data_IF_110986964337
#
_entry.id   IF_110986964337
#
_cell.length_a   1.000
_cell.length_b   1.000
_cell.length_c   1.000
_cell.angle_alpha   90.00
_cell.angle_beta   90.00
_cell.angle_gamma   90.00
#
_symmetry.space_group_name_H-M   'P 1'
#
loop_
_entity.id
_entity.type
_entity.pdbx_description
1 polymer ?
#
# COMPACT_ATOMS: atom_id res chain seq x y z
N UNK A 1 -6.76 -0.58 -7.67
CA UNK A 1 -7.62 -0.66 -8.62
C UNK A 1 -7.43 0.04 -10.10
N UNK A 2 -6.78 -0.08 -10.76
CA UNK A 2 -6.62 -0.06 -12.31
C UNK A 2 -7.58 -0.24 -13.08
N UNK A 3 -8.15 0.60 -13.35
CA UNK A 3 -9.25 0.61 -14.96
C UNK A 3 -8.22 0.96 -15.95
N UNK A 4 -8.09 -0.29 -16.67
CA UNK A 4 -7.73 0.17 -18.19
C UNK A 4 -8.64 0.24 -19.17
N UNK A 5 -8.79 0.67 -20.51
CA UNK A 5 -9.68 1.14 -20.93
C UNK A 5 -10.22 -0.64 -21.80
N UNK A 6 -11.58 -0.59 -21.65
CA UNK A 6 -12.14 -1.48 -22.70
C UNK A 6 -12.18 -1.07 -24.14
N UNK A 7 -10.30 -1.79 -23.89
CA UNK A 7 -10.08 -1.75 -25.59
C UNK A 7 -10.34 -3.29 -25.63
N UNK A 8 -10.85 -3.93 -26.81
CA UNK A 8 -10.30 -5.20 -27.33
C UNK A 8 -8.99 -5.64 -27.78
N UNK A 9 -8.19 -4.91 -27.09
CA UNK A 9 -6.90 -4.76 -27.94
C UNK A 9 -6.31 -4.57 -26.40
N UNK A 10 -5.92 -5.77 -25.44
CA UNK A 10 -5.24 -5.65 -23.81
C UNK A 10 -3.66 -4.95 -24.11
N UNK A 11 -3.43 -4.50 -23.06
CA UNK A 11 -2.28 -3.74 -22.48
C UNK A 11 -0.67 -4.52 -23.43
N UNK A 12 0.01 -3.49 -23.93
CA UNK A 12 1.33 -4.25 -24.17
C UNK A 12 1.66 -4.65 -22.91
N UNK A 13 2.31 -5.77 -22.62
CA UNK A 13 3.08 -6.83 -21.24
C UNK A 13 4.62 -5.42 -21.36
N UNK A 14 5.12 -4.42 -22.03
CA UNK A 14 5.86 -3.78 -21.66
C UNK A 14 5.21 -2.92 -20.60
N UNK A 15 4.24 -1.80 -21.11
CA UNK A 15 3.09 -0.70 -20.41
C UNK A 15 2.68 -2.12 -18.95
N UNK A 16 2.38 -3.13 -19.03
CA UNK A 16 2.16 -3.47 -17.58
C UNK A 16 3.08 -3.78 -16.65
N UNK A 17 4.61 -4.34 -17.03
CA UNK A 17 5.18 -4.20 -16.40
C UNK A 17 5.45 -2.81 -15.65
N UNK A 18 6.01 -1.58 -16.33
CA UNK A 18 5.81 -0.26 -16.45
C UNK A 18 5.14 -0.09 -14.91
N UNK A 19 3.68 -0.77 -15.19
CA UNK A 19 2.57 -0.17 -14.37
C UNK A 19 2.80 -0.95 -12.63
N UNK A 20 3.69 -2.08 -12.78
CA UNK A 20 3.81 -2.52 -11.55
C UNK A 20 4.59 -2.33 -11.18
N UNK A 21 5.81 -1.56 -11.92
CA UNK A 21 7.21 -0.94 -11.09
C UNK A 21 7.04 0.01 -10.60
N UNK A 22 5.81 1.64 -11.44
CA UNK A 22 4.71 2.23 -10.29
C UNK A 22 4.02 1.69 -9.67
N UNK A 23 3.81 0.73 -9.56
CA UNK A 23 2.76 0.32 -8.06
C UNK A 23 3.68 0.49 -7.00
N UNK A 24 4.86 -0.53 -7.31
CA UNK A 24 5.74 -0.88 -5.61
C UNK A 24 6.10 0.32 -5.58
N UNK A 25 6.41 1.62 -6.68
CA UNK A 25 7.24 2.93 -6.22
C UNK A 25 6.43 3.55 -6.07
N UNK A 26 6.31 3.71 -4.94
CA UNK A 26 4.71 4.18 -4.41
C UNK A 26 5.30 5.56 -3.63
N UNK A 27 4.52 5.42 -2.22
CA UNK A 27 4.50 6.71 -1.50
C UNK A 27 5.37 6.15 0.34
N UNK A 28 5.45 5.02 0.16
CA UNK A 28 6.24 3.99 0.99
C UNK A 28 7.90 4.48 1.12
N UNK A 29 8.26 4.85 -0.21
CA UNK A 29 9.28 5.18 -0.85
C UNK A 29 9.41 6.32 0.21
N UNK A 30 9.02 7.37 0.52
CA UNK A 30 9.20 8.93 1.08
C UNK A 30 9.43 8.68 2.39
N UNK A 31 9.38 7.28 3.29
CA UNK A 31 9.38 7.36 4.46
C UNK A 31 10.90 6.32 4.68
N UNK A 32 11.47 5.44 3.76
CA UNK A 32 12.35 4.80 4.01
C UNK A 32 13.78 5.47 4.31
N UNK A 33 14.11 6.50 3.86
CA UNK A 33 15.42 7.05 4.52
C UNK A 33 15.61 7.37 5.69
N UNK A 34 14.37 7.75 6.26
CA UNK A 34 14.30 8.29 7.33
C UNK A 34 14.30 6.88 8.43
N UNK A 35 13.68 6.14 7.68
CA UNK A 35 13.60 4.11 8.40
C UNK A 35 15.16 3.63 8.58
N UNK A 36 15.95 4.04 7.52
CA UNK A 36 16.90 3.85 7.38
C UNK A 36 18.00 4.47 7.96
N UNK A 37 18.02 5.82 8.49
CA UNK A 37 18.84 6.82 9.32
C UNK A 37 18.53 6.15 11.14
N UNK A 38 17.24 5.49 11.21
CA UNK A 38 16.85 5.53 12.58
C UNK A 38 17.45 4.17 13.26
N UNK A 39 17.49 3.20 11.72
CA UNK A 39 17.54 1.85 12.24
C UNK A 39 19.10 1.56 11.81
N UNK A 40 20.15 2.44 11.27
CA UNK A 40 21.24 2.13 10.99
C UNK A 40 21.50 1.56 9.38
N UNK A 41 23.08 1.70 8.94
CA UNK A 41 22.75 1.78 7.64
C UNK A 41 23.40 -0.14 7.49
N UNK A 42 23.77 -0.66 8.29
CA UNK A 42 24.54 -2.29 7.76
C UNK A 42 23.15 -2.90 8.23
N UNK A 43 22.12 -2.71 9.48
CA UNK A 43 20.87 -3.41 9.33
C UNK A 43 19.79 -2.96 8.49
N UNK A 44 19.57 -1.96 7.75
CA UNK A 44 18.89 -1.66 6.77
C UNK A 44 19.90 -2.39 5.23
N UNK A 45 20.91 -2.49 5.04
CA UNK A 45 21.55 -3.44 4.19
C UNK A 45 20.76 -5.22 4.43
N UNK A 46 21.68 -5.37 5.73
CA UNK A 46 21.06 -6.91 5.93
C UNK A 46 19.68 -7.17 5.82
N UNK A 47 18.78 -6.46 6.25
CA UNK A 47 17.15 -6.27 6.38
C UNK A 47 16.81 -6.39 4.88
N UNK A 48 17.34 -5.77 4.15
CA UNK A 48 17.01 -5.72 2.31
C UNK A 48 17.14 -7.08 1.47
N UNK A 49 18.55 -7.65 1.96
CA UNK A 49 18.23 -8.96 1.38
C UNK A 49 17.63 -9.60 2.05
N UNK A 50 16.03 -9.81 2.69
CA UNK A 50 15.21 -10.59 2.83
C UNK A 50 13.91 -10.06 2.55
N UNK A 51 13.70 -8.85 1.76
CA UNK A 51 12.87 -8.49 0.55
C UNK A 51 12.61 -9.99 -0.60
N UNK A 52 13.14 -10.66 -0.62
CA UNK A 52 12.97 -12.13 -1.31
C UNK A 52 12.15 -12.71 -1.19
N UNK A 53 11.68 -12.51 0.12
CA UNK A 53 10.64 -13.11 0.69
C UNK A 53 9.10 -12.94 0.05
N UNK A 54 9.02 -11.40 -0.23
CA UNK A 54 8.23 -10.52 -0.40
C UNK A 54 8.00 -10.69 -1.91
N UNK A 55 9.02 -10.90 -2.71
CA UNK A 55 8.86 -11.44 -4.35
C UNK A 55 8.45 -12.83 -4.44
N UNK A 56 8.59 -13.59 -3.27
CA UNK A 56 7.91 -14.93 -3.44
C UNK A 56 6.63 -15.11 -2.53
N UNK A 57 6.40 -14.33 -2.24
CA UNK A 57 4.51 -14.20 -1.49
C UNK A 57 3.95 -13.82 -3.07
N UNK A 58 4.42 -12.14 -3.80
CA UNK A 58 4.13 -11.91 -5.42
C UNK A 58 3.96 -13.06 -5.94
N UNK A 59 4.95 -13.97 -6.48
CA UNK A 59 4.17 -15.37 -7.00
C UNK A 59 3.38 -16.38 -6.40
N UNK A 60 3.10 -16.03 -5.54
CA UNK A 60 2.30 -17.28 -4.77
C UNK A 60 0.68 -16.58 -4.94
N UNK A 61 0.63 -15.28 -4.87
CA UNK A 61 -0.91 -14.90 -5.68
C UNK A 61 -1.09 -14.63 -6.70
N UNK A 62 -0.10 -15.04 -7.76
CA UNK A 62 -0.11 -15.11 -9.39
C UNK A 62 -0.67 -16.80 -9.33
N UNK A 63 0.20 -17.50 -8.78
CA UNK A 63 -0.38 -18.97 -8.65
C UNK A 63 -1.81 -19.03 -8.43
N UNK A 64 -1.67 -18.49 -7.47
CA UNK A 64 -3.43 -18.67 -6.66
C UNK A 64 -4.19 -18.31 -7.97
N UNK A 65 -4.21 -16.94 -8.59
CA UNK A 65 -4.79 -16.55 -9.82
C UNK A 65 -4.80 -17.34 -10.67
N UNK A 66 -4.20 -17.83 -11.05
CA UNK A 66 -4.30 -19.12 -12.04
C UNK A 66 -5.04 -20.18 -12.08
N UNK A 67 -4.82 -20.18 -10.88
CA UNK A 67 -5.78 -21.56 -10.10
C UNK A 67 -7.59 -21.29 -10.48
N UNK A 68 -7.64 -19.39 -9.79
CA UNK A 68 -8.76 -19.14 -9.96
C UNK A 68 -9.04 -19.13 -11.27
N UNK A 69 -8.69 -18.63 -12.27
CA UNK A 69 -9.10 -18.88 -13.56
C UNK A 69 -9.29 -20.02 -14.24
N UNK A 70 -8.97 -21.22 -13.42
CA UNK A 70 -9.06 -22.18 -13.91
C UNK A 70 -10.08 -23.19 -13.21
N UNK A 71 -10.85 -22.45 -12.16
CA UNK A 71 -11.85 -22.59 -11.01
C UNK A 71 -13.09 -21.85 -11.69
N UNK A 72 -13.28 -21.36 -12.78
CA UNK A 72 -13.93 -20.38 -13.12
C UNK A 72 -14.41 -20.85 -14.33
N UNK A 73 -13.22 -21.27 -15.09
CA UNK A 73 -13.09 -21.74 -16.57
C UNK A 73 -14.00 -22.92 -16.81
N UNK A 74 -13.80 -23.94 -15.68
CA UNK A 74 -14.40 -24.93 -15.60
C UNK A 74 -15.96 -24.61 -15.67
N UNK A 75 -16.75 -23.81 -15.11
CA UNK A 75 -18.39 -23.52 -14.53
C UNK A 75 -18.92 -23.22 -15.79
N UNK A 76 -17.61 -22.80 -17.50
CA UNK A 76 -18.53 -22.71 -18.52
C UNK A 76 -18.06 -23.49 -19.43
N UNK A 77 -17.50 -24.66 -19.39
CA UNK A 77 -16.97 -25.67 -20.21
C UNK A 77 -16.78 -26.94 -19.78
N UNK A 78 -17.28 -27.97 -20.20
CA UNK A 78 -17.74 -29.32 -20.24
C UNK A 78 -16.02 -29.77 -21.18
N UNK A 79 -15.09 -29.54 -20.60
CA UNK A 79 -13.87 -29.51 -21.26
C UNK A 79 -13.49 -30.93 -20.63
N UNK A 80 -12.35 -31.83 -21.23
CA UNK A 80 -11.67 -32.58 -20.61
C UNK A 80 -10.58 -32.02 -19.73
N UNK A 81 -10.58 -32.90 -18.52
CA UNK A 81 -10.00 -33.08 -17.43
C UNK A 81 -8.57 -32.41 -16.99
N UNK A 82 -8.16 -32.26 -18.23
CA UNK A 82 -6.33 -31.81 -18.38
C UNK A 82 -5.83 -30.87 -19.32
N UNK A 83 -6.41 -30.06 -19.89
CA UNK A 83 -6.24 -28.97 -20.38
C UNK A 83 -5.09 -27.87 -19.67
N UNK A 84 -3.81 -27.66 -19.67
CA UNK A 84 -2.91 -26.59 -19.31
C UNK A 84 -3.58 -25.20 -19.60
N UNK A 85 -4.66 -25.19 -20.66
CA UNK A 85 -5.10 -23.55 -21.67
C UNK A 85 -6.31 -23.30 -19.81
N UNK A 86 -6.27 -24.32 -18.92
CA UNK A 86 -7.51 -23.92 -18.02
C UNK A 86 -6.85 -22.57 -16.89
N UNK A 87 -5.73 -22.85 -17.06
CA UNK A 87 -4.76 -21.77 -16.14
C UNK A 87 -4.37 -20.38 -16.50
N UNK A 88 -4.79 -20.44 -18.19
CA UNK A 88 -4.40 -19.19 -18.12
C UNK A 88 -4.95 -18.09 -17.67
N UNK A 89 -4.35 -16.97 -17.57
CA UNK A 89 -5.08 -15.51 -16.63
C UNK A 89 -5.67 -14.95 -17.60
N UNK A 90 -7.00 -15.04 -18.01
CA UNK A 90 -8.11 -14.21 -18.85
C UNK A 90 -8.87 -13.22 -17.68
N UNK A 91 -9.69 -13.70 -16.98
CA UNK A 91 -10.47 -13.13 -16.11
C UNK A 91 -9.77 -12.72 -14.78
N UNK A 92 -10.06 -11.41 -14.67
CA UNK A 92 -10.07 -10.40 -13.44
C UNK A 92 -10.32 -11.10 -12.32
N UNK A 93 -9.33 -11.47 -11.40
CA UNK A 93 -9.97 -11.68 -10.19
C UNK A 93 -9.22 -11.23 -8.66
N UNK A 94 -10.17 -10.49 -8.14
CA UNK A 94 -9.43 -9.81 -6.93
C UNK A 94 -9.05 -10.38 -5.61
N UNK A 95 -8.09 -10.25 -4.90
CA UNK A 95 -7.37 -11.21 -4.15
C UNK A 95 -8.22 -11.49 -2.74
N UNK A 96 -9.36 -10.46 -2.19
CA UNK A 96 -9.98 -10.82 -1.61
C UNK A 96 -11.49 -11.86 -2.23
N UNK A 97 -11.57 -11.49 -3.60
CA UNK A 97 -12.74 -12.88 -4.11
C UNK A 97 -11.86 -14.26 -4.16
N UNK A 98 -10.24 -14.41 -4.38
CA UNK A 98 -9.69 -15.34 -4.31
C UNK A 98 -9.66 -16.64 -3.03
N UNK A 99 -9.82 -15.60 -1.85
CA UNK A 99 -9.90 -15.84 -0.44
C UNK A 99 -11.38 -16.68 -0.46
N UNK A 100 -12.38 -15.94 -1.07
CA UNK A 100 -13.46 -16.25 -1.10
C UNK A 100 -13.79 -17.76 -1.85
N UNK A 101 -13.16 -18.25 -2.44
CA UNK A 101 -13.26 -19.22 -3.84
C UNK A 101 -12.49 -20.37 -3.01
N UNK A 102 -11.19 -20.28 -2.38
CA UNK A 102 -10.31 -21.30 -1.49
C UNK A 102 -10.37 -21.11 0.16
N UNK A 103 -10.40 -20.45 1.02
CA UNK A 103 -10.49 -20.49 2.09
C UNK A 103 -12.46 -20.79 2.60
N UNK A 104 -12.03 -21.25 3.83
CA UNK A 104 -13.21 -21.19 4.88
C UNK A 104 -13.89 -19.99 5.22
N UNK A 105 -14.70 -19.70 5.63
CA UNK A 105 -15.08 -19.00 6.25
C UNK A 105 -14.11 -18.02 7.54
N UNK A 106 -13.56 -18.22 8.39
CA UNK A 106 -12.63 -17.86 9.19
C UNK A 106 -11.53 -17.02 8.68
N UNK A 107 -11.12 -18.08 7.27
CA UNK A 107 -9.77 -17.33 6.04
C UNK A 107 -10.33 -15.88 5.65
N UNK A 108 -11.45 -16.38 5.30
CA UNK A 108 -12.13 -15.30 4.81
C UNK A 108 -12.22 -13.76 5.23
N UNK A 109 -12.59 -13.78 6.49
CA UNK A 109 -13.06 -13.01 7.30
C UNK A 109 -11.56 -12.17 8.02
N UNK A 110 -10.90 -12.94 8.32
CA UNK A 110 -9.08 -12.53 8.66
C UNK A 110 -8.57 -12.08 7.38
N UNK A 111 -8.63 -12.45 6.09
CA UNK A 111 -8.64 -11.78 5.09
C UNK A 111 -8.82 -10.34 4.55
N UNK A 112 -10.12 -9.91 4.58
CA UNK A 112 -10.80 -9.08 4.34
C UNK A 112 -10.36 -7.96 5.67
N UNK A 113 -10.42 -8.10 6.66
CA UNK A 113 -9.51 -7.76 8.34
C UNK A 113 -8.58 -7.07 7.88
N UNK A 114 -7.87 -7.95 7.62
CA UNK A 114 -6.45 -7.36 7.46
C UNK A 114 -6.44 -6.55 6.00
N UNK A 115 -6.95 -6.75 5.04
CA UNK A 115 -6.97 -6.26 3.83
C UNK A 115 -7.27 -4.84 4.16
N UNK A 116 -8.83 -5.06 4.86
CA UNK A 116 -9.37 -3.11 5.75
C UNK A 116 -8.81 -2.52 6.67
N UNK A 117 -7.94 -3.37 7.31
CA UNK A 117 -7.02 -2.16 8.42
C UNK A 117 -6.11 -1.98 7.76
N UNK A 118 -5.75 -2.76 6.29
CA UNK A 118 -4.52 -2.19 5.82
C UNK A 118 -4.61 -0.60 5.17
N UNK A 119 -5.96 -0.30 4.21
CA UNK A 119 -6.19 -0.12 3.83
C UNK A 119 -6.75 1.36 4.37
N UNK A 120 -7.08 1.17 5.60
CA UNK A 120 -7.47 2.25 6.50
C UNK A 120 -6.29 3.07 7.34
N UNK A 121 -4.86 2.63 7.22
CA UNK A 121 -3.83 2.46 7.29
C UNK A 121 -3.42 3.54 5.96
N UNK A 122 -3.79 3.13 5.30
CA UNK A 122 -3.33 3.93 4.13
C UNK A 122 -4.15 5.32 3.79
N UNK A 123 -5.57 5.47 3.90
CA UNK A 123 -5.92 7.07 4.14
C UNK A 123 -5.32 7.55 5.05
N UNK A 124 -5.48 7.32 6.32
CA UNK A 124 -4.35 7.94 7.57
C UNK A 124 -3.30 8.62 6.73
N UNK A 125 -2.15 8.06 6.19
CA UNK A 125 -1.06 7.88 6.13
C UNK A 125 -1.09 8.66 4.91
N UNK A 126 -2.39 9.11 4.24
CA UNK A 126 -2.17 10.19 2.86
C UNK A 126 -2.50 11.03 3.56
N UNK A 127 -3.69 11.16 4.57
CA UNK A 127 -4.70 12.46 5.14
C UNK A 127 -3.91 12.86 6.11
N UNK A 128 -2.42 12.31 6.39
CA UNK A 128 -1.35 12.70 7.58
C UNK A 128 -0.71 14.04 6.30
N UNK A 129 0.18 12.94 5.20
CA UNK A 129 0.82 13.66 4.74
C UNK A 129 0.50 14.49 3.70
N UNK A 130 -0.40 14.42 3.31
CA UNK A 130 -1.00 15.72 2.38
C UNK A 130 -0.58 16.91 2.99
N UNK A 131 -1.71 17.37 4.60
CA UNK A 131 -2.16 18.40 5.07
C UNK A 131 -0.46 18.55 5.82
N UNK A 132 0.29 17.49 6.23
CA UNK A 132 2.12 17.84 6.58
C UNK A 132 3.08 18.65 5.16
N UNK A 133 2.87 18.36 4.24
CA UNK A 133 3.04 18.85 2.92
C UNK A 133 3.19 19.98 2.68
N UNK A 134 1.42 20.30 2.92
CA UNK A 134 0.78 21.99 3.08
C UNK A 134 1.56 22.95 3.42
N UNK A 135 1.07 22.15 4.95
CA UNK A 135 1.65 22.80 5.79
C UNK A 135 2.73 23.32 6.19
N UNK A 136 4.19 22.74 5.45
CA UNK A 136 5.34 23.08 5.38
C UNK A 136 5.54 24.01 4.43
N UNK A 137 4.55 23.94 3.10
CA UNK A 137 4.65 25.08 2.13
C UNK A 137 4.12 26.36 2.74
N UNK A 138 2.76 26.73 3.84
CA UNK A 138 2.17 27.33 4.41
C UNK A 138 3.12 28.67 5.11
N UNK A 139 3.70 27.68 6.19
CA UNK A 139 4.54 28.02 7.38
C UNK A 139 6.19 28.46 7.01
N UNK A 140 6.43 29.58 7.65
CA UNK A 140 8.28 29.53 6.96
C UNK A 140 8.86 28.49 8.10
N UNK A 141 9.78 28.42 7.26
CA UNK A 141 11.32 27.74 7.94
C UNK A 141 11.30 28.43 8.77
N UNK A 142 11.47 27.94 10.29
CA UNK A 142 11.95 28.48 11.24
C UNK A 142 13.89 28.06 11.80
N UNK A 143 14.46 29.03 11.48
CA UNK A 143 15.90 28.80 11.27
C UNK A 143 16.70 27.77 12.59
N UNK A 144 15.41 27.40 13.39
CA UNK A 144 15.76 26.25 14.19
C UNK A 144 15.82 24.73 13.89
N UNK A 145 16.74 23.71 13.99
CA UNK A 145 17.07 22.54 13.61
C UNK A 145 16.74 21.26 14.59
N UNK A 146 15.52 22.49 14.85
CA UNK A 146 14.08 21.04 15.24
C UNK A 146 13.38 22.44 15.28
N UNK A 147 12.18 21.68 14.51
CA UNK A 147 10.98 22.93 14.16
C UNK A 147 10.16 21.45 14.98
N UNK A 148 9.46 22.17 16.30
CA UNK A 148 8.24 21.60 16.99
C UNK A 148 7.04 21.95 16.74
N UNK A 149 6.06 20.99 16.81
CA UNK A 149 4.66 21.12 16.03
C UNK A 149 3.56 22.54 16.89
N UNK A 150 4.21 22.93 18.27
CA UNK A 150 4.35 24.40 19.09
C UNK A 150 4.26 25.32 18.69
N UNK A 151 5.02 25.28 17.19
CA UNK A 151 6.18 26.60 17.02
C UNK A 151 5.16 27.55 15.99
N UNK A 152 4.87 28.89 16.16
CA UNK A 152 4.47 29.70 15.17
C UNK A 152 4.47 29.52 13.73
N UNK A 153 3.78 29.39 13.17
CA UNK A 153 3.99 29.15 11.77
C UNK A 153 4.50 29.89 10.85
N UNK A 154 4.25 30.95 11.05
CA UNK A 154 4.88 32.71 10.53
C UNK A 154 5.44 33.53 11.93
N UNK A 155 5.92 34.33 11.53
CA UNK A 155 6.59 35.67 12.56
C UNK A 155 5.33 36.58 12.18
N UNK A 156 4.86 37.09 13.38
CA UNK A 156 3.28 38.16 13.06
C UNK A 156 2.31 37.33 12.89
N UNK A 157 1.83 36.07 12.56
CA UNK A 157 0.63 35.69 13.04
C UNK A 157 0.22 35.71 14.15
N UNK A 158 -1.02 35.68 14.51
CA UNK A 158 -2.00 35.42 15.53
C UNK A 158 -1.33 34.45 16.79
N UNK A 159 -1.37 34.28 17.98
CA UNK A 159 -0.46 33.57 18.89
C UNK A 159 -1.20 31.74 18.52
N UNK A 160 -2.32 31.85 17.88
CA UNK A 160 -3.00 30.68 18.03
C UNK A 160 -3.31 29.78 16.73
N UNK A 161 -2.37 30.35 15.65
CA UNK A 161 -2.02 29.88 14.31
C UNK A 161 -0.37 29.15 14.39
N UNK A 162 -0.31 27.65 15.38
CA UNK A 162 0.98 27.14 15.97
C UNK A 162 1.07 26.36 14.17
N UNK A 163 1.72 26.17 13.94
CA UNK A 163 2.17 24.85 12.73
C UNK A 163 1.27 23.60 12.86
N UNK A 164 0.82 23.37 14.08
CA UNK A 164 -0.48 21.82 14.24
C UNK A 164 -1.35 22.91 13.99
N UNK A 165 -2.05 23.72 14.72
CA UNK A 165 -3.28 24.25 13.85
C UNK A 165 -3.15 24.49 12.54
N UNK A 166 -2.22 25.10 11.93
CA UNK A 166 -2.34 25.40 10.27
C UNK A 166 -2.54 22.92 9.49
N UNK A 167 -1.63 23.08 10.29
CA UNK A 167 -1.84 21.02 9.73
C UNK A 167 -3.29 20.51 9.85
N UNK A 168 -3.89 21.24 11.08
CA UNK A 168 -5.11 20.42 11.47
C UNK A 168 -6.23 21.05 10.48
N UNK A 169 -6.28 22.54 9.99
CA UNK A 169 -7.03 23.26 9.15
C UNK A 169 -6.68 22.47 7.44
N UNK A 170 -5.47 21.98 7.32
CA UNK A 170 -5.09 21.47 6.14
C UNK A 170 -5.53 19.93 5.69
N UNK A 171 -6.14 19.22 7.07
CA UNK A 171 -6.72 18.03 6.91
C UNK A 171 -8.03 18.06 6.91
N UNK A 172 -8.74 19.47 7.45
CA UNK A 172 -9.87 19.36 7.27
C UNK A 172 -10.34 20.00 5.82
N UNK A 173 -9.39 20.87 5.36
CA UNK A 173 -9.63 21.33 3.72
C UNK A 173 -9.60 19.80 2.88
N UNK A 174 -8.16 18.95 3.17
CA UNK A 174 -7.86 17.17 2.23
C UNK A 174 -9.40 16.88 2.56
N UNK A 175 -9.67 16.69 3.35
CA UNK A 175 -10.97 15.40 3.91
C UNK A 175 -12.30 16.04 3.00
N UNK A 176 -12.14 17.73 3.08
CA UNK A 176 -13.86 17.99 2.30
C UNK A 176 -13.52 17.85 0.98
N UNK A 177 -12.30 18.47 0.47
CA UNK A 177 -11.86 18.27 -1.33
C UNK A 177 -12.37 16.63 -1.59
N UNK A 178 -11.77 15.90 -0.48
CA UNK A 178 -11.79 14.33 -1.09
C UNK A 178 -12.93 13.32 -0.72
N UNK A 179 -13.59 13.76 -0.02
CA UNK A 179 -14.85 12.98 0.25
C UNK A 179 -16.34 13.04 -0.63
N UNK A 180 -15.98 14.11 -1.31
CA UNK A 180 -17.44 14.21 -2.49
C UNK A 180 -16.02 12.89 -3.55
N UNK A 181 -15.17 13.10 -3.56
CA UNK A 181 -14.46 11.97 -5.16
C UNK A 181 -14.90 10.80 -4.38
N UNK A 182 -14.57 10.35 -2.90
CA UNK A 182 -14.68 9.17 -2.40
C UNK A 182 -16.14 8.81 -2.63
N UNK A 183 -17.40 9.55 -2.45
CA UNK A 183 -18.63 8.93 -2.58
C UNK A 183 -19.31 8.77 -3.86
N UNK A 184 -18.79 9.44 -4.34
CA UNK A 184 -19.01 10.14 -6.81
C UNK A 184 -18.36 8.11 -6.40
N UNK A 185 -17.58 7.23 -6.18
CA UNK A 185 -16.61 6.61 -6.51
C UNK A 185 -15.39 7.20 -7.74
N UNK A 186 -14.81 8.25 -7.74
CA UNK A 186 -13.94 8.15 -8.49
C UNK A 186 -12.80 7.85 -9.07
N UNK A 187 -12.82 6.74 -10.06
CA UNK A 187 -11.71 5.99 -10.40
C UNK A 187 -10.43 6.88 -11.41
N UNK A 188 -9.32 6.20 -10.99
CA UNK A 188 -8.36 7.00 -12.24
C UNK A 188 -8.45 7.38 -13.28
N UNK A 189 -8.16 8.23 -14.15
CA UNK A 189 -8.29 8.51 -15.49
C UNK A 189 -6.94 8.06 -15.92
N UNK A 190 -6.67 7.36 -17.33
CA UNK A 190 -5.70 7.24 -17.75
C UNK A 190 -4.28 8.56 -17.77
N UNK A 191 -4.92 9.65 -18.14
CA UNK A 191 -3.86 10.90 -18.15
C UNK A 191 -3.47 11.31 -17.00
N UNK A 192 -4.43 10.73 -15.47
CA UNK A 192 -3.78 11.24 -14.37
C UNK A 192 -2.76 10.36 -13.66
N UNK A 193 -3.48 8.83 -14.22
CA UNK A 193 -2.28 7.92 -14.10
C UNK A 193 -0.97 8.45 -14.85
N UNK A 194 -0.75 8.37 -15.74
CA UNK A 194 0.48 8.62 -16.59
C UNK A 194 1.43 10.18 -16.32
N UNK A 195 0.62 11.19 -15.81
CA UNK A 195 0.92 12.54 -15.29
C UNK A 195 1.71 12.48 -13.68
N UNK A 196 0.78 11.34 -13.29
CA UNK A 196 1.37 10.96 -11.54
C UNK A 196 2.83 9.87 -11.48
N UNK A 197 3.05 9.36 -12.88
CA UNK A 197 3.76 8.76 -12.98
C UNK A 197 5.03 9.72 -13.52
N UNK A 198 4.82 10.59 -14.08
CA UNK A 198 5.90 10.89 -14.60
C UNK A 198 6.25 11.85 -13.98
N UNK A 199 5.91 12.79 -12.98
CA UNK A 199 5.84 13.14 -11.46
C UNK A 199 6.63 12.76 -10.38
N UNK A 200 6.63 11.41 -10.47
CA UNK A 200 7.22 10.37 -9.26
C UNK A 200 8.70 10.73 -9.96
N UNK A 201 8.23 9.75 -11.20
CA UNK A 201 9.94 9.93 -11.84
C UNK A 201 10.66 11.03 -11.79
N UNK A 202 9.83 11.84 -12.04
CA UNK A 202 11.24 13.46 -11.71
C UNK A 202 11.24 13.57 -10.53
N UNK A 203 10.32 13.43 -9.39
CA UNK A 203 10.79 13.50 -8.53
C UNK A 203 11.66 12.75 -7.39
N UNK A 204 11.87 11.80 -7.81
CA UNK A 204 12.83 10.67 -7.15
C UNK A 204 14.13 10.89 -7.76
N UNK A 205 14.00 10.93 -9.14
CA UNK A 205 15.70 11.27 -10.08
C UNK A 205 16.13 13.09 -9.36
N UNK A 206 15.34 13.95 -9.05
CA UNK A 206 15.54 14.81 -8.44
C UNK A 206 16.47 14.95 -7.04
N UNK A 207 15.63 14.15 -5.89
CA UNK A 207 15.66 14.10 -5.09
C UNK A 207 17.17 13.10 -4.38
N UNK A 208 17.33 11.95 -5.62
CA UNK A 208 18.79 10.97 -5.49
C UNK A 208 19.96 12.00 -6.22
N UNK A 209 19.50 12.68 -7.36
CA UNK A 209 20.54 13.58 -7.42
C UNK A 209 20.94 14.58 -6.70
N UNK A 210 20.05 15.47 -5.95
CA UNK A 210 20.05 16.52 -5.19
C UNK A 210 21.17 16.17 -3.69
N UNK A 211 20.38 14.74 -3.14
CA UNK A 211 21.13 14.62 -2.35
C UNK A 211 22.83 13.90 -2.90
N UNK A 212 22.89 13.58 -3.50
CA UNK A 212 24.46 12.97 -4.42
C UNK A 212 25.14 14.24 -4.32
N UNK A 213 24.38 15.27 -5.00
CA UNK A 213 25.27 16.87 -5.16
C UNK A 213 25.88 17.45 -4.20
N UNK A 214 24.49 16.91 -2.71
CA UNK A 214 24.83 17.66 -1.63
C UNK A 214 26.37 16.62 -0.95
N UNK A 215 26.30 15.81 -0.75
CA UNK A 215 27.02 14.83 -0.55
C UNK A 215 28.70 14.78 -1.06
N UNK A 216 28.83 15.18 -2.11
CA UNK A 216 29.75 15.66 -3.31
C UNK A 216 30.61 16.72 -2.96
N UNK A 217 29.47 17.61 -2.57
CA UNK A 217 30.28 19.41 -2.23
C UNK A 217 30.30 19.40 -1.03
N UNK A 218 29.76 18.54 0.13
CA UNK A 218 29.80 18.83 1.07
C UNK A 218 29.95 18.10 2.49
N UNK A 219 30.45 16.59 1.64
CA UNK A 219 31.08 15.66 2.41
C UNK A 219 29.44 14.96 2.87
N UNK A 220 29.60 13.89 3.47
CA UNK A 220 28.46 13.04 4.36
C UNK A 220 28.13 14.31 5.67
N UNK A 221 27.03 14.69 5.74
CA UNK A 221 26.53 15.23 6.76
C UNK A 221 26.38 14.94 7.93
N UNK A 222 26.07 13.69 8.12
CA UNK A 222 26.33 12.22 9.24
C UNK A 222 26.47 11.08 9.09
N UNK A 223 27.30 10.15 9.86
CA UNK A 223 27.30 8.88 9.50
C UNK A 223 26.30 8.00 10.14
N UNK A 224 25.25 7.44 9.61
CA UNK A 224 24.52 6.84 10.66
C UNK A 224 24.78 5.89 11.46
N UNK A 225 24.24 5.87 12.21
CA UNK A 225 25.29 4.24 12.86
C UNK A 225 24.90 3.14 12.41
N UNK A 226 25.93 2.21 12.26
CA UNK A 226 26.16 0.74 12.20
C UNK A 226 24.92 0.10 11.88
N UNK A 227 24.51 -0.15 13.73
CA UNK A 227 23.09 -1.00 13.87
C UNK A 227 22.79 -0.22 15.15
N UNK A 228 20.92 -0.14 14.97
CA UNK A 228 20.46 0.47 15.81
C UNK A 228 18.94 -0.24 16.09
N UNK A 229 19.45 -1.57 17.09
CA UNK A 229 18.38 -2.57 16.75
C UNK A 229 17.00 -1.65 17.73
N UNK A 230 17.14 -0.70 18.17
CA UNK A 230 15.26 -0.06 18.41
C UNK A 230 14.82 0.89 17.28
N UNK A 231 15.57 0.52 15.76
CA UNK A 231 15.40 0.98 14.53
C UNK A 231 14.76 -0.10 14.07
N UNK A 232 14.74 -1.15 14.25
CA UNK A 232 14.30 -2.24 13.46
C UNK A 232 12.91 -2.37 13.05
N UNK A 233 12.08 -1.88 13.80
CA UNK A 233 10.64 -1.81 13.88
C UNK A 233 10.35 -0.78 13.15
N UNK A 234 10.59 0.09 12.80
CA UNK A 234 10.46 1.26 12.17
C UNK A 234 10.92 1.09 10.93
N UNK A 235 12.30 0.30 10.62
CA UNK A 235 12.74 -0.17 9.13
C UNK A 235 12.04 -1.04 8.26
N UNK A 236 11.72 -2.27 9.41
CA UNK A 236 10.55 -3.24 8.84
C UNK A 236 9.19 -3.06 8.53
N UNK A 237 8.46 -2.08 9.53
CA UNK A 237 7.42 -1.44 8.81
C UNK A 237 7.27 -1.17 7.54
N UNK A 238 8.39 0.39 7.44
CA UNK A 238 8.15 1.07 6.23
C UNK A 238 8.46 0.36 5.43
N UNK A 239 9.49 -0.93 5.51
CA UNK A 239 10.01 -1.46 4.39
C UNK A 239 9.24 -2.63 3.95
N UNK A 240 8.06 -2.99 4.49
CA UNK A 240 6.46 -3.86 3.97
C UNK A 240 5.72 -3.22 3.39
N UNK A 241 5.54 -1.42 4.07
CA UNK A 241 4.87 -0.36 3.85
C UNK A 241 5.24 -0.18 1.92
N UNK A 242 6.33 0.07 1.97
CA UNK A 242 7.26 0.33 0.49
C UNK A 242 6.82 -0.84 -0.29
N UNK A 243 7.05 -2.20 0.20
CA UNK A 243 6.96 -2.66 -1.02
C UNK A 243 5.97 -4.14 -1.18
N UNK A 244 4.39 -2.92 -0.88
CA UNK A 244 3.19 -3.67 -0.76
C UNK A 244 2.44 -3.67 -2.09
N UNK A 245 2.48 -4.67 -2.40
CA UNK A 245 1.89 -4.85 -3.73
C UNK A 245 1.09 -5.92 -4.32
N UNK A 246 1.10 -6.54 -3.01
CA UNK A 246 0.52 -8.20 -3.84
C UNK A 246 -1.23 -7.77 -3.93
N UNK A 247 -1.76 -7.24 -3.16
CA UNK A 247 -3.07 -7.47 -3.22
C UNK A 247 -3.92 -6.66 -4.55
N UNK A 248 -2.80 -5.41 -5.13
CA UNK A 248 -2.95 -4.91 -6.41
C UNK A 248 -2.67 -5.84 -7.58
N UNK A 249 -1.80 -6.89 -7.46
CA UNK A 249 -1.38 -7.57 -8.63
C UNK A 249 -1.61 -8.01 -9.72
N UNK A 250 -3.03 -8.62 -9.25
CA UNK A 250 -3.75 -9.72 -10.15
C UNK A 250 -4.50 -8.28 -10.88
N UNK A 251 -5.15 -7.32 -10.97
CA UNK A 251 -5.69 -6.54 -11.73
C UNK A 251 -4.71 -5.76 -12.63
N UNK A 252 -3.08 -5.68 -12.25
CA UNK A 252 -2.13 -5.14 -13.36
C UNK A 252 -1.67 -6.32 -14.49
N UNK A 253 -1.78 -7.74 -14.02
CA UNK A 253 -1.15 -8.61 -14.68
C UNK A 253 -2.25 -9.47 -15.55
N UNK A 254 -3.83 -9.72 -15.16
CA UNK A 254 -4.63 -9.79 -16.16
C UNK A 254 -4.77 -9.10 -17.59
N UNK A 255 -5.15 -7.95 -17.59
CA UNK A 255 -4.49 -7.27 -18.57
C UNK A 255 -3.79 -7.21 -19.94
N UNK A 256 -2.26 -7.44 -19.35
CA UNK A 256 -1.41 -8.04 -20.52
C UNK A 256 -1.73 -8.89 -21.31
N UNK A 257 -1.27 -8.25 -22.42
CA UNK A 257 -1.30 -9.40 -23.63
C UNK A 257 -0.84 -10.68 -23.87
N UNK A 258 0.76 -10.82 -23.23
CA UNK A 258 1.62 -11.73 -23.36
C UNK A 258 2.20 -11.60 -22.09
N UNK A 259 1.68 -13.05 -21.14
CA UNK A 259 2.67 -13.53 -20.02
C UNK A 259 3.45 -14.10 -19.87
N UNK A 260 4.24 -14.37 -21.00
CA UNK A 260 5.96 -15.22 -21.08
C UNK A 260 6.60 -14.78 -20.64
N UNK A 261 7.55 -15.35 -19.62
CA UNK A 261 8.55 -15.86 -18.69
C UNK A 261 8.01 -14.27 -17.40
N UNK A 262 6.59 -14.44 -17.08
CA UNK A 262 6.09 -13.48 -15.99
C UNK A 262 6.83 -13.81 -14.85
N UNK A 263 7.08 -14.46 -14.31
CA UNK A 263 7.90 -14.56 -12.95
C UNK A 263 9.26 -14.18 -13.59
N UNK A 264 9.77 -14.59 -14.17
CA UNK A 264 11.66 -13.20 -14.15
C UNK A 264 11.44 -12.13 -14.65
N UNK A 265 10.36 -12.01 -15.07
CA UNK A 265 10.41 -10.27 -15.70
C UNK A 265 10.00 -9.49 -14.52
N UNK A 266 8.95 -10.14 -13.40
CA UNK A 266 8.88 -9.58 -12.22
C UNK A 266 9.84 -9.97 -11.34
N UNK A 267 10.32 -10.45 -11.30
CA UNK A 267 12.05 -10.63 -10.58
C UNK A 267 13.10 -9.44 -10.72
N UNK A 268 12.92 -9.28 -12.51
CA UNK A 268 13.84 -7.74 -12.34
C UNK A 268 13.15 -6.62 -12.12
N UNK A 269 11.75 -6.36 -12.10
CA UNK A 269 11.28 -5.39 -11.33
C UNK A 269 11.36 -5.45 -10.04
N UNK A 270 11.45 -6.42 -9.28
CA UNK A 270 11.69 -6.51 -7.52
C UNK A 270 13.25 -6.24 -7.69
N UNK A 271 13.92 -6.61 -8.27
CA UNK A 271 15.59 -5.96 -7.96
C UNK A 271 16.13 -4.83 -8.49
N UNK A 272 15.11 -4.39 -9.78
CA UNK A 272 14.92 -2.87 -10.16
C UNK A 272 14.25 -1.90 -8.85
N UNK A 273 13.40 -2.06 -8.61
CA UNK A 273 12.83 -1.22 -7.42
C UNK A 273 13.77 -1.60 -5.56
N UNK A 274 14.54 -2.49 -5.75
CA UNK A 274 15.50 -2.84 -4.73
C UNK A 274 16.49 -1.81 -4.90
N UNK A 275 17.38 -2.04 -5.75
CA UNK A 275 18.49 -1.15 -6.12
C UNK A 275 18.05 0.51 -5.97
N UNK A 276 16.88 0.75 -6.48
CA UNK A 276 16.37 2.37 -6.37
C UNK A 276 15.79 2.72 -4.94
N UNK A 277 15.31 1.91 -4.55
CA UNK A 277 15.06 2.29 -2.29
C UNK A 277 16.27 2.25 -2.48
N UNK A 278 17.09 1.47 -2.13
CA UNK A 278 18.43 1.36 -1.77
C UNK A 278 19.40 2.36 -2.01
N UNK A 279 19.31 2.63 -3.34
CA UNK A 279 20.06 4.25 -3.87
C UNK A 279 19.52 5.64 -2.81
N UNK A 280 17.88 5.51 -3.25
CA UNK A 280 17.60 6.75 -2.50
C UNK A 280 17.61 6.63 -0.91
N UNK A 281 17.58 5.56 -0.16
CA UNK A 281 17.69 5.61 1.26
C UNK A 281 19.17 5.37 1.60
N UNK A 282 20.39 5.19 0.64
CA UNK A 282 21.59 5.67 1.38
C UNK A 282 22.27 7.24 1.20
N UNK A 283 21.41 7.64 -0.01
CA UNK A 283 21.65 9.17 0.16
C UNK A 283 21.22 9.77 0.54
N UNK A 284 20.11 9.97 0.55
CA UNK A 284 19.30 10.51 1.99
C UNK A 284 19.81 10.25 3.27
N UNK A 285 20.11 9.13 3.84
CA UNK A 285 20.41 8.54 4.77
C UNK A 285 21.49 9.85 5.58
N UNK A 286 23.05 9.94 4.74
CA UNK A 286 23.86 10.38 4.70
C UNK A 286 24.00 11.87 4.27
N UNK A 287 23.50 12.60 3.26
CA UNK A 287 22.85 13.67 2.85
C UNK A 287 22.45 14.55 4.31
N UNK A 288 21.52 14.05 5.03
CA UNK A 288 20.94 15.18 6.00
C UNK A 288 20.96 14.70 7.28
N UNK A 289 21.65 15.28 8.27
CA UNK A 289 21.18 15.07 9.43
C UNK A 289 20.56 14.57 10.24
N UNK A 290 18.87 15.30 9.67
CA UNK A 290 17.38 14.85 10.27
C UNK A 290 17.01 14.64 9.42
N UNK A 291 16.60 13.68 8.82
CA UNK A 291 15.71 13.06 7.55
C UNK A 291 14.70 13.26 8.04
N UNK A 292 13.39 13.70 7.36
CA UNK A 292 12.57 13.85 7.49
C UNK A 292 11.58 12.32 7.56
N UNK A 293 9.64 12.17 7.76
CA UNK A 293 9.10 11.39 8.20
C UNK A 293 8.39 11.49 6.26
N UNK A 294 8.81 12.88 5.74
CA UNK A 294 8.39 12.80 4.43
C UNK A 294 9.73 13.78 3.85
N UNK A 295 10.43 12.61 3.02
CA UNK A 295 11.84 12.70 2.69
C UNK A 295 11.86 13.92 1.68
N UNK A 296 10.50 14.53 0.85
CA UNK A 296 10.76 15.60 0.12
C UNK A 296 10.78 16.59 0.74
N UNK A 297 10.28 16.15 1.86
CA UNK A 297 10.82 18.17 2.74
C UNK A 297 11.99 18.65 2.89
N UNK A 298 13.05 17.71 3.12
CA UNK A 298 14.45 17.67 3.11
C UNK A 298 14.98 18.59 2.75
N UNK A 299 13.99 18.82 1.22
CA UNK A 299 14.63 19.60 -0.08
C UNK A 299 14.42 20.85 -0.14
N UNK A 300 13.37 21.40 1.20
CA UNK A 300 12.94 22.67 1.12
C UNK A 300 13.60 23.74 1.81
N UNK A 301 14.39 24.19 1.37
CA UNK A 301 15.17 25.42 1.28
C UNK A 301 14.90 26.41 2.17
N UNK A 302 15.50 27.77 2.48
CA UNK A 302 15.04 28.84 3.65
C UNK A 302 15.34 29.74 2.38
N UNK A 303 16.69 29.51 1.90
CA UNK A 303 16.94 31.02 1.15
C UNK A 303 16.80 30.27 -0.53
N UNK A 304 16.00 31.01 -0.94
CA UNK A 304 16.59 31.29 -2.18
C UNK A 304 17.32 31.62 -3.14
N UNK A 305 18.27 31.02 -3.53
CA UNK A 305 19.75 31.19 -4.00
C UNK A 305 19.20 31.63 -5.18
N UNK A 306 18.39 30.67 -6.31
CA UNK A 306 18.52 30.53 -7.39
C UNK A 306 16.88 30.13 -8.23
N UNK A 307 16.29 30.24 -9.26
CA UNK A 307 14.95 30.46 -9.67
C UNK A 307 14.90 28.66 -9.57
N UNK A 308 16.00 28.36 -10.26
CA UNK A 308 16.17 26.66 -10.19
C UNK A 308 15.64 26.28 -8.99
N UNK A 309 16.33 26.19 -7.81
CA UNK A 309 16.06 25.71 -6.38
C UNK A 309 14.43 26.02 -6.43
N UNK A 310 13.94 27.58 -6.19
CA UNK A 310 12.86 27.94 -5.97
C UNK A 310 11.45 26.52 -6.87
N UNK A 311 11.53 26.27 -7.99
CA UNK A 311 11.00 25.29 -8.91
C UNK A 311 11.39 24.09 -8.47
N UNK A 312 12.30 23.96 -8.09
CA UNK A 312 12.26 22.12 -7.22
C UNK A 312 11.68 21.93 -6.04
N UNK A 313 12.37 23.16 -5.07
CA UNK A 313 11.78 23.13 -3.87
C UNK A 313 9.76 22.95 -3.49
N UNK A 314 8.95 23.36 -4.59
CA UNK A 314 7.65 23.52 -4.51
C UNK A 314 7.59 22.18 -5.15
N UNK A 315 7.97 21.88 -6.10
CA UNK A 315 7.75 21.11 -7.01
C UNK A 315 7.75 19.40 -6.28
N UNK A 316 9.30 19.52 -5.22
CA UNK A 316 9.00 18.06 -3.91
C UNK A 316 8.10 18.53 -3.53
N UNK A 317 8.02 19.34 -2.85
CA UNK A 317 6.68 19.95 -1.68
C UNK A 317 5.43 19.80 -1.98
N UNK A 318 5.30 19.75 -3.06
CA UNK A 318 3.92 19.50 -3.91
C UNK A 318 3.88 17.88 -4.11
N UNK A 319 4.95 17.39 -4.50
CA UNK A 319 4.79 15.95 -4.96
C UNK A 319 3.97 15.37 -4.60
N UNK A 320 3.81 14.90 -2.93
CA UNK A 320 3.11 13.86 -2.16
C UNK A 320 1.67 14.51 -2.63
N UNK A 321 1.29 15.87 -2.43
CA UNK A 321 0.26 16.78 -2.60
C UNK A 321 -1.22 15.94 -3.59
N UNK A 322 -0.19 16.06 -5.29
CA UNK A 322 -0.91 15.66 -6.19
C UNK A 322 -1.00 14.08 -6.30
N UNK A 323 0.30 13.26 -5.92
CA UNK A 323 0.42 11.76 -5.88
C UNK A 323 -0.95 11.16 -4.98
N UNK A 324 -0.71 11.89 -3.78
CA UNK A 324 -1.97 10.90 -2.68
C UNK A 324 -2.94 11.29 -3.02
N UNK A 325 -3.78 12.80 -3.16
CA UNK A 325 -5.09 13.30 -3.50
C UNK A 325 -5.05 12.15 -4.47
N UNK A 326 -4.33 12.44 -5.39
CA UNK A 326 -5.16 11.43 -6.55
C UNK A 326 -5.73 10.32 -6.31
N UNK A 327 -5.13 9.60 -5.46
CA UNK A 327 -4.90 8.38 -4.94
C UNK A 327 -6.12 7.61 -3.69
N UNK A 328 -6.31 8.71 -3.29
CA UNK A 328 -7.08 8.74 -1.42
C UNK A 328 -8.81 8.19 -2.04
N UNK A 329 -9.67 9.06 -2.93
CA UNK A 329 -10.43 8.62 -3.74
C UNK A 329 -10.55 7.07 -3.86
N UNK A 330 -10.08 6.54 -4.94
CA UNK A 330 -9.64 4.88 -5.14
C UNK A 330 -9.30 3.92 -3.90
N UNK A 331 -8.70 4.79 -3.08
CA UNK A 331 -8.36 3.44 -1.46
C UNK A 331 -9.82 3.34 -0.56
N UNK A 332 -10.18 4.98 -0.95
CA UNK A 332 -11.41 5.02 -0.29
C UNK A 332 -12.97 4.38 -0.92
N UNK A 333 -12.80 4.31 -1.77
CA UNK A 333 -13.89 3.33 -2.67
C UNK A 333 -13.64 1.80 -2.88
N UNK A 334 -12.49 1.75 -2.76
CA UNK A 334 -12.27 0.24 -2.36
C UNK A 334 -12.46 -0.58 -0.94
N UNK A 335 -12.17 0.30 -0.02
CA UNK A 335 -11.95 -0.62 1.36
C UNK A 335 -13.84 -0.38 1.76
N UNK A 336 -14.62 0.80 0.92
CA UNK A 336 -16.12 0.74 1.58
C UNK A 336 -16.15 -0.66 1.21
N UNK A 337 -15.87 -0.91 -0.09
CA UNK A 337 -16.28 -2.48 -0.83
C UNK A 337 -15.80 -3.64 -0.35
N UNK A 338 -14.52 -3.10 0.36
CA UNK A 338 -14.19 -4.15 1.17
C UNK A 338 -14.67 -5.00 2.59
N UNK A 339 -15.19 -3.12 3.47
CA UNK A 339 -15.61 -3.24 4.27
C UNK A 339 -17.74 -4.10 4.26
N UNK A 340 -17.65 -3.94 3.34
CA UNK A 340 -19.08 -4.67 2.95
C UNK A 340 -18.97 -6.11 2.69
N UNK A 341 -18.39 -6.55 2.39
CA UNK A 341 -18.02 -7.71 1.88
C UNK A 341 -17.52 -8.48 3.57
N UNK A 342 -16.80 -7.88 4.45
CA UNK A 342 -16.47 -8.20 5.71
C UNK A 342 -17.67 -8.62 6.06
N UNK A 343 -18.73 -7.27 6.45
CA UNK A 343 -19.90 -7.05 7.15
C UNK A 343 -20.43 -8.53 6.72
N UNK A 344 -20.69 -8.72 5.41
CA UNK A 344 -21.67 -9.41 5.32
C UNK A 344 -21.14 -11.11 5.28
N UNK A 345 -19.95 -11.41 5.34
CA UNK A 345 -18.93 -12.21 6.32
C UNK A 345 -19.16 -12.77 7.61
N UNK A 346 -19.28 -11.46 8.23
CA UNK A 346 -19.29 -11.62 9.58
C UNK A 346 -20.58 -11.83 10.55
N UNK A 347 -21.61 -10.94 9.43
CA UNK A 347 -23.36 -11.39 9.94
C UNK A 347 -24.00 -11.36 8.46
N UNK A 348 -23.74 -12.46 8.41
CA UNK A 348 -24.44 -13.80 7.48
C UNK A 348 -25.95 -12.87 7.05
N UNK A 349 -26.27 -12.33 6.36
CA UNK A 349 -28.40 -12.07 6.36
C UNK A 349 -28.87 -13.66 6.98
N UNK A 350 -29.81 -13.51 7.29
CA UNK A 350 -30.44 -14.36 7.65
C UNK A 350 -30.68 -15.23 6.83
N UNK A 351 -30.98 -16.66 6.61
CA UNK A 351 -31.07 -17.62 5.69
C UNK A 351 -32.45 -17.88 5.70
N UNK A 352 -33.01 -17.90 4.72
CA UNK A 352 -34.90 -17.86 3.97
C UNK A 352 -35.12 -18.89 5.01
N UNK A 353 -34.48 -20.25 5.43
CA UNK A 353 -35.35 -20.96 5.93
C UNK A 353 -35.73 -21.08 7.50
N UNK A 354 -34.57 -20.32 8.43
CA UNK A 354 -34.75 -19.99 9.90
C UNK A 354 -35.89 -18.84 9.76
N UNK A 355 -35.96 -18.34 8.48
CA UNK A 355 -36.85 -16.85 8.59
C UNK A 355 -38.40 -16.76 8.26
N UNK A 356 -38.48 -18.21 7.77
CA UNK A 356 -39.97 -18.61 7.74
C UNK A 356 -40.64 -19.03 8.32
N UNK A 357 -40.76 -19.47 9.99
CA UNK A 357 -41.17 -19.74 10.88
C UNK A 357 -41.20 -17.97 11.82
N UNK A 358 -40.72 -17.03 11.72
CA UNK A 358 -40.97 -15.79 12.17
C UNK A 358 -41.92 -14.85 10.81
N UNK A 359 -42.93 -15.56 11.02
CA UNK A 359 -44.60 -15.13 10.24
C UNK A 359 -44.49 -13.01 10.95
N UNK A 360 -44.43 -12.50 9.87
CA UNK A 360 -44.48 -11.10 9.71
C UNK A 360 -44.40 -10.12 8.42
N UNK A 361 -45.30 -9.93 7.72
CA UNK A 361 -45.94 -9.10 7.12
C UNK A 361 -44.50 -8.41 5.95
N UNK A 362 -45.22 -9.11 4.40
CA UNK A 362 -43.55 -9.36 3.32
C UNK A 362 -43.55 -7.23 3.21
N UNK A 363 -44.52 -6.54 3.67
CA UNK A 363 -43.98 -4.80 3.36
C UNK A 363 -43.00 -4.43 4.18
N UNK A 364 -43.58 -4.84 5.81
CA UNK A 364 -42.72 -4.83 7.06
C UNK A 364 -41.17 -5.22 6.29
N UNK A 365 -40.60 -6.28 6.51
CA UNK A 365 -39.84 -6.93 5.48
C UNK A 365 -38.92 -6.35 4.26
N UNK A 366 -39.65 -5.94 3.62
CA UNK A 366 -38.93 -5.43 2.44
C UNK A 366 -38.55 -3.61 2.92
N UNK A 367 -39.42 -3.01 3.77
CA UNK A 367 -38.79 -1.70 4.51
C UNK A 367 -37.84 -1.66 5.42
N UNK A 368 -37.89 -2.70 6.36
CA UNK A 368 -36.32 -3.21 7.02
C UNK A 368 -34.91 -3.80 6.36
N UNK A 369 -35.03 -4.41 5.27
CA UNK A 369 -33.88 -4.43 4.60
C UNK A 369 -33.37 -3.77 3.74
N UNK A 370 -34.74 -2.77 2.96
CA UNK A 370 -33.95 -1.59 2.54
C UNK A 370 -33.90 -0.10 3.30
N UNK A 371 -34.54 -0.07 4.76
CA UNK A 371 -34.07 0.44 5.89
C UNK A 371 -32.22 -0.03 6.40
N UNK A 372 -31.84 -0.83 6.58
CA UNK A 372 -30.03 -1.43 6.96
C UNK A 372 -29.86 -1.32 5.94
N UNK A 373 -29.92 -1.30 4.29
CA UNK A 373 -29.14 -1.17 3.05
C UNK A 373 -28.79 0.18 2.83
N UNK A 374 -29.92 0.92 3.20
CA UNK A 374 -29.92 2.72 3.05
C UNK A 374 -28.79 2.96 4.23
N UNK A 375 -29.02 2.65 5.68
CA UNK A 375 -28.17 2.86 7.17
C UNK A 375 -26.69 2.49 5.98
N UNK A 376 -26.62 1.38 5.90
CA UNK A 376 -25.21 0.99 5.24
C UNK A 376 -24.36 1.87 4.39
N UNK A 377 -25.02 2.23 2.73
CA UNK A 377 -25.17 3.16 2.27
C UNK A 377 -24.52 4.33 3.24
N UNK A 378 -24.71 4.93 3.81
CA UNK A 378 -24.17 5.93 4.58
C UNK A 378 -23.55 5.37 5.56
N UNK A 379 -23.77 5.15 6.53
CA UNK A 379 -22.39 4.35 7.80
C UNK A 379 -20.97 3.99 7.53
N UNK A 380 -21.12 3.34 6.19
CA UNK A 380 -19.94 2.93 6.19
C UNK A 380 -18.96 3.69 5.25
N UNK A 381 -19.14 4.52 4.57
CA UNK A 381 -18.72 5.81 3.69
C UNK A 381 -18.19 6.90 5.16
N UNK A 382 -18.85 7.09 6.09
CA UNK A 382 -18.38 8.14 6.80
C UNK A 382 -17.38 6.90 8.14
N UNK A 383 -17.42 6.05 8.16
CA UNK A 383 -16.28 5.30 9.29
C UNK A 383 -15.15 5.26 8.14
N UNK A 384 -15.11 4.97 6.87
CA UNK A 384 -14.32 4.99 6.45
C UNK A 384 -13.02 5.79 5.73
N UNK A 385 -14.11 7.38 6.03
CA UNK A 385 -13.34 8.17 5.76
C UNK A 385 -13.25 8.97 7.29
N UNK A 386 -14.13 8.82 8.61
CA UNK A 386 -13.62 9.72 9.39
C UNK A 386 -12.65 9.03 10.35
N UNK A 387 -12.52 7.47 10.60
CA UNK A 387 -11.60 7.09 11.77
C UNK A 387 -10.05 7.61 10.72
N UNK A 388 -9.68 7.73 9.79
CA UNK A 388 -8.44 8.36 9.15
C UNK A 388 -8.39 9.54 9.19
N UNK A 389 -9.58 10.33 9.08
CA UNK A 389 -9.64 11.87 9.74
C UNK A 389 -9.14 11.98 11.33
N UNK A 390 -9.51 11.29 12.05
CA UNK A 390 -9.46 11.36 13.45
C UNK A 390 -8.30 11.09 14.17
N UNK A 391 -7.66 9.97 13.21
CA UNK A 391 -5.83 9.80 12.99
C UNK A 391 -4.86 10.90 12.78
N UNK A 392 -5.40 11.26 11.44
CA UNK A 392 -4.79 12.50 11.30
C UNK A 392 -4.49 14.12 11.32
N UNK A 393 -5.86 14.00 12.88
CA UNK A 393 -6.05 15.24 13.61
C UNK A 393 -5.12 15.25 14.57
N UNK A 394 -4.88 13.62 14.93
CA UNK A 394 -4.21 13.54 16.47
C UNK A 394 -3.07 13.38 16.53
N UNK A 395 -2.44 12.89 15.23
CA UNK A 395 -1.18 12.98 14.92
C UNK A 395 -0.84 13.30 13.44
N UNK A 396 0.57 14.09 13.44
CA UNK A 396 1.09 13.85 12.07
C UNK A 396 2.91 13.26 11.81
N UNK A 397 2.81 12.12 13.09
CA UNK A 397 3.88 11.45 12.15
C UNK A 397 3.78 10.14 11.76
N UNK A 398 4.18 10.59 10.26
CA UNK A 398 4.09 9.68 9.38
C UNK A 398 4.90 8.48 9.25
N UNK A 399 5.85 8.47 9.73
CA UNK A 399 6.55 7.00 9.96
C UNK A 399 6.28 5.94 10.79
N UNK A 400 5.35 6.39 12.50
CA UNK A 400 5.01 5.70 12.98
C UNK A 400 3.59 5.12 12.42
N UNK A 401 2.69 5.61 11.35
CA UNK A 401 1.49 5.04 10.87
C UNK A 401 2.30 4.28 9.59
N UNK A 402 3.13 4.36 9.09
CA UNK A 402 3.70 3.75 7.79
C UNK A 402 4.05 2.08 8.51
N UNK A 403 4.92 2.93 10.17
CA UNK A 403 5.73 1.50 10.64
C UNK A 403 4.31 0.33 11.09
N UNK A 404 3.71 1.24 11.45
CA UNK A 404 1.97 0.61 12.10
C UNK A 404 1.29 -0.24 11.07
N UNK A 405 0.79 0.11 10.17
CA UNK A 405 0.40 0.11 8.95
C UNK A 405 1.15 -1.68 8.44
N UNK A 406 2.43 -1.18 8.19
CA UNK A 406 3.23 -2.33 7.34
C UNK A 406 3.92 -3.11 7.88
N UNK A 407 3.96 -2.99 9.63
CA UNK A 407 4.45 -4.57 10.44
C UNK A 407 3.16 -5.00 11.16
N UNK A 408 1.82 -4.29 10.96
CA UNK A 408 0.65 -5.56 11.52
C UNK A 408 -0.49 -5.78 10.35
N UNK A 409 -1.24 -5.28 10.02
CA UNK A 409 -1.86 -5.53 8.40
C UNK A 409 -0.95 -5.64 7.22
N UNK A 410 -0.02 -4.87 7.18
CA UNK A 410 1.03 -5.16 6.04
C UNK A 410 1.26 -6.61 5.72
N UNK A 411 2.08 -7.02 6.75
CA UNK A 411 2.52 -8.52 7.42
C UNK A 411 1.41 -9.57 6.71
N UNK A 412 0.70 -9.40 7.67
CA UNK A 412 -1.27 -10.13 7.36
C UNK A 412 -1.31 -10.39 5.64
N UNK A 413 -1.42 -8.96 4.79
CA UNK A 413 -1.74 -8.78 3.60
C UNK A 413 -0.30 -9.28 2.63
N UNK A 414 1.06 -8.90 3.05
CA UNK A 414 2.04 -9.26 1.88
C UNK A 414 2.68 -10.89 2.13
N UNK A 415 2.40 -11.25 3.45
CA UNK A 415 3.13 -12.50 3.53
C UNK A 415 1.70 -13.38 4.12
N UNK A 416 1.41 -13.10 4.61
CA UNK A 416 0.87 -14.89 5.50
C UNK A 416 -0.78 -14.58 4.47
N UNK A 417 -1.92 -13.80 3.78
CA UNK A 417 -2.77 -14.18 3.34
C UNK A 417 -2.10 -14.47 1.70
N UNK A 418 -1.00 -14.35 0.98
CA UNK A 418 -0.09 -15.05 0.13
C UNK A 418 0.05 -16.86 0.07
N UNK A 419 0.46 -16.72 1.44
CA UNK A 419 0.96 -18.49 1.74
C UNK A 419 -0.18 -19.06 1.84
N UNK A 420 -1.21 -18.69 2.67
CA UNK A 420 -2.91 -19.46 2.60
C UNK A 420 -3.23 -19.48 0.89
N UNK A 421 -3.32 -18.13 0.65
CA UNK A 421 -3.69 -18.96 -1.02
C UNK A 421 -3.37 -20.27 -1.90
N UNK A 422 -1.84 -19.71 -1.77
CA UNK A 422 -1.20 -21.18 -2.43
C UNK A 422 -1.16 -22.46 -2.10
N UNK A 423 -0.84 -22.60 -0.50
CA UNK A 423 -1.45 -23.82 -0.04
C UNK A 423 -3.09 -24.05 -0.41
N UNK A 424 -3.99 -23.31 0.20
CA UNK A 424 -5.57 -23.95 -0.58
C UNK A 424 -5.70 -23.86 -2.03
N UNK A 425 -4.99 -23.16 -2.74
CA UNK A 425 -5.08 -23.04 -3.93
C UNK A 425 -4.52 -24.54 -4.88
N UNK A 426 -3.37 -24.48 -4.60
CA UNK A 426 -2.68 -25.90 -4.90
C UNK A 426 -3.48 -27.03 -4.64
N UNK A 427 -3.96 -27.04 -3.27
CA UNK A 427 -4.65 -28.33 -2.79
C UNK A 427 -5.84 -28.71 -3.72
N UNK A 428 -6.66 -27.48 -3.78
CA UNK A 428 -7.76 -27.26 -4.77
C UNK A 428 -7.81 -27.92 -5.96
N UNK A 429 -6.81 -27.33 -6.51
CA UNK A 429 -6.44 -27.77 -7.97
C UNK A 429 -6.12 -29.10 -7.90
N UNK A 430 -5.24 -29.86 -7.25
CA UNK A 430 -5.11 -31.17 -6.97
C UNK A 430 -6.50 -32.02 -6.66
N UNK A 431 -7.16 -31.55 -5.96
CA UNK A 431 -8.55 -32.31 -5.32
C UNK A 431 -10.21 -32.30 -6.02
N UNK A 432 -9.98 -30.77 -6.94
CA UNK A 432 -11.41 -30.37 -7.53
C UNK A 432 -10.78 -30.78 -9.10
N UNK A 433 -9.82 -29.89 -8.94
CA UNK A 433 -9.67 -29.99 -10.86
C UNK A 433 -8.54 -31.10 -11.32
N UNK A 434 -8.63 -32.26 -10.64
CA UNK A 434 -7.66 -33.66 -10.47
C UNK A 434 -6.63 -33.06 -11.73
N UNK A 435 -5.90 -31.99 -11.44
CA UNK A 435 -4.75 -31.79 -12.24
C UNK A 435 -3.51 -30.76 -11.65
N UNK A 436 -2.52 -31.06 -11.34
CA UNK A 436 -0.93 -29.94 -10.88
C UNK A 436 -1.24 -29.09 -11.67
N UNK A 437 -1.08 -27.58 -11.00
CA UNK A 437 -0.70 -26.16 -11.57
C UNK A 437 0.66 -26.81 -12.46
N UNK A 438 0.06 -25.54 -13.75
CA UNK A 438 1.13 -26.13 -14.42
C UNK A 438 2.95 -25.54 -14.47
N UNK A 439 3.98 -26.21 -14.12
CA UNK A 439 4.98 -25.32 -14.38
C UNK A 439 4.86 -23.64 -14.73
N UNK A 440 4.83 -23.46 -15.93
CA UNK A 440 4.13 -22.14 -16.57
C UNK A 440 3.56 -21.44 -15.80
N UNK A 441 2.61 -21.66 -15.13
CA UNK A 441 1.33 -20.93 -14.16
C UNK A 441 1.80 -20.86 -12.66
N UNK A 442 2.47 -21.79 -12.60
CA UNK A 442 2.91 -21.82 -10.90
C UNK A 442 4.29 -21.43 -10.80
N UNK A 443 4.60 -20.59 -9.49
CA UNK A 443 5.48 -20.73 -8.71
C UNK A 443 6.64 -20.78 -8.79
N UNK A 444 8.06 -20.50 -9.26
CA UNK A 444 9.50 -21.16 -9.02
C UNK A 444 9.60 -21.57 -8.01
N UNK A 445 8.95 -21.58 -6.81
CA UNK A 445 8.75 -22.09 -5.10
C UNK A 445 8.12 -22.61 -5.00
N UNK A 446 8.02 -23.75 -5.73
CA UNK A 446 7.34 -24.97 -5.49
C UNK A 446 7.19 -25.90 -3.95
N UNK A 447 8.34 -25.41 -3.22
CA UNK A 447 8.71 -26.56 -1.89
C UNK A 447 7.45 -26.08 -1.02
N UNK A 448 7.09 -27.18 -0.49
CA UNK A 448 6.20 -26.95 0.74
C UNK A 448 6.57 -25.74 1.72
N UNK A 449 7.92 -26.28 2.08
CA UNK A 449 8.79 -25.32 2.85
C UNK A 449 8.35 -23.74 3.04
N UNK A 450 8.60 -22.97 1.63
CA UNK A 450 8.40 -21.95 1.31
C UNK A 450 7.70 -21.22 2.30
N UNK A 451 5.87 -21.53 1.97
CA UNK A 451 4.92 -21.03 3.19
C UNK A 451 5.09 -20.87 4.58
N UNK A 452 5.88 -21.88 5.46
CA UNK A 452 6.13 -21.79 6.31
C UNK A 452 7.77 -21.34 6.78
N UNK A 453 8.57 -20.92 5.83
CA UNK A 453 10.02 -20.04 6.04
C UNK A 453 9.10 -18.18 6.08
N UNK A 454 8.34 -18.01 5.21
CA UNK A 454 7.37 -16.83 5.06
C UNK A 454 6.93 -16.86 6.66
N UNK A 455 5.78 -17.54 7.09
CA UNK A 455 5.07 -17.56 8.26
C UNK A 455 6.17 -17.12 9.54
N UNK A 456 7.48 -17.85 9.45
CA UNK A 456 8.39 -17.63 10.37
C UNK A 456 8.90 -16.41 10.65
N UNK A 457 9.11 -15.97 9.30
CA UNK A 457 9.92 -14.65 9.09
C UNK A 457 8.76 -13.84 9.53
N UNK A 458 7.51 -13.73 9.07
CA UNK A 458 6.12 -12.57 9.38
C UNK A 458 6.30 -12.54 11.28
N UNK A 459 6.52 -14.12 11.62
CA UNK A 459 6.07 -14.18 13.35
C UNK A 459 7.22 -13.53 14.04
N UNK A 460 8.37 -13.52 13.50
CA UNK A 460 10.05 -13.37 13.93
C UNK A 460 9.48 -11.12 14.00
N UNK A 461 9.03 -10.77 12.70
CA UNK A 461 9.20 -9.58 12.41
C UNK A 461 8.23 -8.66 13.38
N UNK A 462 6.86 -9.23 13.49
CA UNK A 462 5.44 -8.90 14.73
C UNK A 462 6.12 -9.23 15.93
N UNK A 463 6.89 -9.96 16.48
CA UNK A 463 7.39 -9.76 17.76
C UNK A 463 8.11 -8.83 17.70
N UNK A 464 9.09 -8.76 17.06
CA UNK A 464 10.44 -7.45 16.98
C UNK A 464 9.84 -6.06 16.70
N UNK A 465 9.01 -6.02 16.16
CA UNK A 465 8.03 -4.67 16.13
C UNK A 465 7.46 -4.30 17.11
N UNK A 466 6.73 -5.38 17.80
CA UNK A 466 6.33 -5.64 18.42
C UNK A 466 6.91 -4.81 20.22
N UNK A 467 8.06 -5.50 20.54
CA UNK A 467 8.94 -5.19 21.50
C UNK A 467 9.37 -3.90 21.14
N UNK A 468 9.37 -3.76 20.17
CA UNK A 468 10.40 -1.71 19.76
C UNK A 468 9.12 -1.07 20.25
N UNK A 469 7.70 -1.36 19.65
CA UNK A 469 7.12 -0.27 20.42
C UNK A 469 6.75 -0.27 21.94
N UNK A 470 6.82 -1.45 22.47
CA UNK A 470 6.70 -1.68 24.00
C UNK A 470 7.34 -1.03 24.65
N UNK A 471 8.68 -0.49 23.88
CA UNK A 471 9.98 0.10 24.86
C UNK A 471 10.96 -0.50 25.51
N UNK A 472 10.57 -2.54 25.15
CA UNK A 472 11.99 -2.84 25.50
C UNK A 472 13.25 -2.62 25.18
N UNK A 473 14.24 -2.57 25.98
CA UNK A 473 15.47 -1.89 25.22
C UNK A 473 16.21 -3.68 25.49
N UNK A 474 17.21 -3.63 24.32
CA UNK A 474 17.80 -5.10 24.09
C UNK A 474 19.38 -4.45 23.97
#
# INVERSE_FOLDING_TARGET
MFFLPNSEKGSSSKMGFLYVFNLIVGTGALALPKAFQTAGYVLSIIHNLKFRFSYIAATFVIEALSVANAVNARKYVVVSESDPSLFEIVQKVEVGHMTSMFLGRSGVIFSYLALSIYLFGDLAIYSTTVPKSLMNLICAPINTSSVMPTDPCREGWPEFFHRFTVYRLCVVLFVTICTPMVIIGVAKTKYLQLATSFSRWSAFILMIALATAQMVSSGAAVTPTPVNIHGFGSLFGTAVYAFMCHHSIPALITPMRSKTGLFFKLSGIYLLVLAFYFTLSITGAFAFTHVQDVYTLNFLHDEMTSVFYFIVDYFLALFPVFTLTTNYPIVGTTLINNIRVLRDAVFPPVSSEEESLLEGNDDERDSRLRRSTRADQVVIPILVIGIPTVASLLTENVLLLATVTGSYPGVAVQFMIPCFLVIYARNHARSVLNSPVPKKHGSPFQSVYWPYAIFLWALFAIIMVTLNIVGVRF
#
